data_IF_717527343464
#
_entry.id   IF_717527343464
#
_cell.length_a   1.000
_cell.length_b   1.000
_cell.length_c   1.000
_cell.angle_alpha   90.00
_cell.angle_beta   90.00
_cell.angle_gamma   90.00
#
_symmetry.space_group_name_H-M   'P 1'
#
loop_
_entity.id
_entity.type
_entity.pdbx_description
1 polymer ?
#
# COMPACT_ATOMS: atom_id res chain seq x y z
N UNK A 1 24.15 26.10 -12.88
CA UNK A 1 25.26 26.30 -11.77
C UNK A 1 26.72 25.07 -12.04
N UNK A 2 27.72 25.48 -11.47
CA UNK A 2 28.87 24.89 -11.40
C UNK A 2 28.65 23.18 -11.21
N UNK A 3 29.58 22.06 -11.65
CA UNK A 3 29.54 20.87 -11.86
C UNK A 3 30.44 20.34 -10.42
N UNK A 4 31.38 21.38 -9.60
CA UNK A 4 31.88 21.42 -8.99
C UNK A 4 31.19 21.49 -7.23
N UNK A 5 30.50 22.74 -7.59
CA UNK A 5 29.65 22.42 -6.08
C UNK A 5 29.10 20.76 -5.50
N UNK A 6 28.34 20.17 -6.81
CA UNK A 6 27.72 19.06 -6.60
C UNK A 6 28.49 17.92 -6.46
N UNK A 7 29.57 17.90 -6.55
CA UNK A 7 31.15 17.11 -6.14
C UNK A 7 31.64 17.42 -4.34
N UNK A 8 31.14 18.45 -4.26
CA UNK A 8 31.75 18.95 -2.85
C UNK A 8 30.69 18.69 -1.60
N UNK A 9 29.54 18.82 -2.13
CA UNK A 9 28.21 18.31 -1.31
C UNK A 9 28.52 16.97 -1.57
N UNK A 10 27.93 16.57 -2.51
CA UNK A 10 28.60 14.67 -2.36
C UNK A 10 29.37 14.17 -1.96
N UNK A 11 30.86 15.01 -1.46
CA UNK A 11 31.96 14.86 -0.59
C UNK A 11 31.60 14.48 0.74
N UNK A 12 30.64 15.82 1.40
CA UNK A 12 30.98 16.13 2.62
C UNK A 12 29.40 15.08 3.08
N UNK A 13 28.18 15.41 1.81
CA UNK A 13 27.52 14.18 2.62
C UNK A 13 27.92 12.89 2.63
N UNK A 14 28.80 12.44 2.12
CA UNK A 14 29.65 10.77 2.18
C UNK A 14 30.74 10.99 3.76
N UNK A 15 31.09 12.36 4.02
CA UNK A 15 31.47 12.10 5.33
C UNK A 15 29.96 12.68 6.64
N UNK A 16 29.54 12.76 6.48
CA UNK A 16 28.49 13.30 7.08
C UNK A 16 27.27 11.70 7.52
N UNK A 17 27.30 10.83 6.45
CA UNK A 17 26.59 9.75 6.88
C UNK A 17 26.94 8.74 7.50
N UNK A 18 26.54 8.29 8.79
CA UNK A 18 26.57 7.13 9.49
C UNK A 18 26.40 6.24 8.42
N UNK A 19 27.66 5.36 8.43
CA UNK A 19 28.17 3.95 7.07
C UNK A 19 26.86 2.81 8.04
N UNK A 20 26.53 3.03 9.60
CA UNK A 20 25.99 1.71 10.32
C UNK A 20 24.32 1.86 9.60
N UNK A 21 24.03 3.07 9.52
CA UNK A 21 22.21 3.86 8.79
C UNK A 21 22.50 3.43 7.47
N UNK A 22 23.83 3.36 6.57
CA UNK A 22 23.68 3.14 5.91
C UNK A 22 23.29 2.12 5.06
N UNK A 23 24.78 0.98 5.76
CA UNK A 23 24.11 -0.22 5.75
C UNK A 23 22.62 -1.04 5.84
N UNK A 24 22.79 -0.37 7.23
CA UNK A 24 21.22 -1.22 7.83
C UNK A 24 19.69 -0.74 6.77
N UNK A 25 20.44 0.48 5.74
CA UNK A 25 19.45 0.62 4.86
C UNK A 25 19.62 -0.18 3.56
N UNK A 26 20.89 -1.02 3.21
CA UNK A 26 20.79 -1.36 2.04
C UNK A 26 20.51 -2.68 2.34
N UNK A 27 21.28 -3.29 3.62
CA UNK A 27 20.58 -4.62 3.93
C UNK A 27 18.72 -5.08 3.68
N UNK A 28 18.58 -3.84 4.27
CA UNK A 28 17.18 -4.14 4.38
C UNK A 28 16.28 -3.99 2.78
N UNK A 29 17.15 -3.27 2.22
CA UNK A 29 16.13 -2.96 0.25
C UNK A 29 16.72 -4.20 -0.43
N UNK A 30 17.71 -4.91 -0.16
CA UNK A 30 18.87 -5.59 -1.36
C UNK A 30 17.80 -7.18 -1.85
N UNK A 31 16.62 -7.40 -0.54
CA UNK A 31 15.96 -8.55 -0.93
C UNK A 31 14.87 -7.88 -1.96
N UNK A 32 14.12 -6.64 -2.72
CA UNK A 32 13.36 -5.92 -3.27
C UNK A 32 13.93 -5.25 -4.30
N UNK A 33 15.41 -5.17 -4.43
CA UNK A 33 15.84 -4.53 -5.68
C UNK A 33 17.19 -5.28 -6.52
N UNK A 34 16.59 -5.90 -7.25
CA UNK A 34 16.94 -6.65 -7.87
C UNK A 34 17.68 -5.49 -9.29
N UNK A 35 17.34 -5.15 -9.65
CA UNK A 35 17.28 -4.76 -11.26
C UNK A 35 18.34 -3.39 -11.21
N UNK A 36 18.36 -2.50 -10.15
CA UNK A 36 19.03 -1.29 -10.06
C UNK A 36 19.46 -0.82 -8.15
N UNK A 37 20.58 -1.96 -8.37
CA UNK A 37 21.51 -2.15 -7.14
C UNK A 37 21.72 -0.69 -6.10
N UNK A 38 22.23 0.17 -7.22
CA UNK A 38 23.18 1.18 -6.71
C UNK A 38 21.84 2.09 -6.37
N UNK A 39 20.31 2.17 -6.73
CA UNK A 39 19.63 2.97 -6.43
C UNK A 39 19.37 3.68 -4.89
N UNK A 40 19.24 2.31 -3.60
CA UNK A 40 19.56 3.32 -2.48
C UNK A 40 20.41 4.10 -2.45
N UNK A 41 22.34 3.72 -2.58
CA UNK A 41 23.48 4.66 -2.80
C UNK A 41 23.11 6.18 -3.19
N UNK A 42 22.27 5.74 -5.23
CA UNK A 42 21.80 7.20 -5.72
C UNK A 42 21.21 8.39 -4.45
N UNK A 43 19.93 7.55 -4.17
CA UNK A 43 18.87 8.46 -3.46
C UNK A 43 19.38 8.39 -2.08
N UNK A 44 20.34 7.80 -1.61
CA UNK A 44 20.61 8.18 -0.10
C UNK A 44 21.60 9.46 0.09
N UNK A 45 22.31 9.67 -1.27
CA UNK A 45 23.55 11.15 -1.66
C UNK A 45 23.10 11.84 -2.16
N UNK A 46 22.05 11.95 -3.04
CA UNK A 46 21.00 12.75 -4.02
C UNK A 46 20.93 13.88 -2.54
N UNK A 47 20.21 13.75 -1.31
CA UNK A 47 19.44 14.57 -0.71
C UNK A 47 18.71 14.13 0.07
N UNK A 48 18.33 15.10 1.17
CA UNK A 48 17.37 14.67 2.82
C UNK A 48 15.76 14.30 2.16
N UNK A 49 15.07 14.58 0.87
CA UNK A 49 13.64 14.42 0.86
C UNK A 49 13.92 12.65 0.29
N UNK A 50 14.55 12.16 -0.51
CA UNK A 50 14.18 10.69 -0.90
C UNK A 50 14.92 9.55 -0.15
N UNK A 51 15.99 10.64 0.67
CA UNK A 51 16.77 9.37 1.79
C UNK A 51 15.69 9.44 3.34
N UNK A 52 15.05 10.52 3.31
CA UNK A 52 13.77 10.56 4.70
C UNK A 52 12.55 9.28 4.32
N UNK A 53 12.16 9.47 2.89
CA UNK A 53 11.58 8.32 1.78
C UNK A 53 11.98 7.14 2.39
N UNK A 54 12.95 6.92 2.25
CA UNK A 54 13.36 5.27 2.22
C UNK A 54 13.80 4.64 3.57
N UNK A 55 14.07 5.98 4.94
CA UNK A 55 14.37 5.76 6.23
C UNK A 55 12.85 5.43 6.53
N UNK A 56 11.71 6.01 6.57
CA UNK A 56 10.23 6.05 6.63
C UNK A 56 9.54 4.59 6.84
N UNK A 57 10.11 4.51 5.40
CA UNK A 57 9.94 2.91 4.44
C UNK A 57 10.91 1.42 5.36
N UNK A 58 12.05 1.55 5.85
CA UNK A 58 12.47 0.93 6.76
C UNK A 58 11.71 0.55 8.06
N UNK A 59 12.10 2.06 8.41
CA UNK A 59 11.27 2.15 9.99
C UNK A 59 9.35 1.55 10.56
N UNK A 60 8.93 1.35 9.39
CA UNK A 60 7.36 1.27 9.40
C UNK A 60 7.39 0.14 9.15
N UNK A 61 7.90 -0.96 8.25
CA UNK A 61 8.48 -1.96 7.61
C UNK A 61 8.66 -2.69 9.05
N UNK A 62 9.69 -2.75 9.25
CA UNK A 62 10.55 -3.12 10.57
C UNK A 62 9.30 -2.86 11.95
N UNK A 63 8.71 -2.06 11.90
CA UNK A 63 7.55 -2.13 13.13
C UNK A 63 6.31 -2.94 12.77
N UNK A 64 5.80 -3.12 11.57
CA UNK A 64 4.87 -4.21 11.10
C UNK A 64 5.15 -5.79 11.02
N UNK A 65 6.77 -5.93 10.85
CA UNK A 65 7.10 -7.11 11.27
C UNK A 65 6.95 -7.96 12.78
N UNK A 66 7.84 -6.51 13.45
CA UNK A 66 7.74 -6.90 14.83
C UNK A 66 6.70 -7.12 15.93
N UNK A 67 5.22 -6.76 15.10
CA UNK A 67 4.13 -7.13 15.59
C UNK A 67 3.93 -8.85 15.47
N UNK A 68 4.51 -9.53 14.99
CA UNK A 68 4.61 -10.89 14.63
C UNK A 68 5.07 -11.77 15.83
N UNK A 69 6.22 -10.81 16.55
CA UNK A 69 6.92 -11.24 17.90
C UNK A 69 6.14 -10.63 19.13
N UNK A 70 5.43 -9.66 18.88
CA UNK A 70 4.93 -8.71 20.15
C UNK A 70 3.36 -9.96 20.30
N UNK A 71 2.32 -9.98 18.63
CA UNK A 71 1.50 -10.62 19.07
C UNK A 71 0.87 -11.38 17.60
N UNK A 72 1.84 -12.38 17.35
CA UNK A 72 1.50 -13.49 16.48
C UNK A 72 0.33 -13.50 15.78
N UNK A 73 0.30 -13.23 14.49
CA UNK A 73 -1.14 -13.24 13.93
C UNK A 73 -2.44 -12.42 13.81
N UNK A 74 -2.29 -11.40 14.77
CA UNK A 74 -3.18 -10.28 14.76
C UNK A 74 -2.68 -8.94 13.79
N UNK A 75 -3.53 -9.07 12.66
CA UNK A 75 -2.47 -7.74 11.52
C UNK A 75 -2.75 -6.44 11.35
N UNK A 76 -4.01 -6.32 12.18
CA UNK A 76 -4.55 -4.54 11.84
C UNK A 76 -3.84 -3.77 12.32
N UNK A 77 -2.47 -4.04 13.30
CA UNK A 77 -1.57 -3.33 13.31
C UNK A 77 -0.08 -3.59 12.39
N UNK A 78 0.38 -4.53 11.60
CA UNK A 78 0.70 -4.14 10.88
C UNK A 78 -0.03 -3.36 9.33
N UNK A 79 -0.94 -3.69 8.94
CA UNK A 79 -2.11 -2.71 8.38
C UNK A 79 -1.72 -1.58 8.55
N UNK A 80 -2.10 -0.80 10.13
CA UNK A 80 -2.02 0.42 10.52
C UNK A 80 -0.50 0.93 10.10
N UNK A 81 0.56 0.30 10.36
CA UNK A 81 2.14 0.30 9.62
C UNK A 81 2.27 0.85 8.24
N UNK A 82 1.51 -0.04 7.50
CA UNK A 82 1.74 0.08 6.29
C UNK A 82 0.90 1.43 5.65
N UNK A 83 -0.53 1.16 5.65
CA UNK A 83 -1.37 3.00 5.62
C UNK A 83 -0.37 4.03 6.17
N UNK A 84 0.05 4.16 7.24
CA UNK A 84 0.86 5.23 7.86
C UNK A 84 1.78 5.39 7.21
N UNK A 85 2.62 4.82 6.67
CA UNK A 85 4.06 4.48 5.56
C UNK A 85 3.30 4.81 4.09
N UNK A 86 2.12 4.77 3.77
CA UNK A 86 1.66 5.30 2.60
C UNK A 86 1.44 6.97 2.60
N UNK A 87 0.70 7.24 3.82
CA UNK A 87 0.67 8.72 4.19
C UNK A 87 1.87 9.86 4.71
N UNK A 88 2.69 8.93 5.19
CA UNK A 88 3.96 9.59 5.60
C UNK A 88 4.80 9.55 4.08
N UNK A 89 5.00 8.71 3.08
CA UNK A 89 5.51 9.35 1.84
C UNK A 89 4.76 9.87 0.83
N UNK A 90 3.40 10.15 0.85
CA UNK A 90 2.67 11.59 0.27
C UNK A 90 3.16 12.71 0.75
N UNK A 91 3.03 12.88 2.34
CA UNK A 91 3.46 14.26 3.23
C UNK A 91 5.06 14.17 2.85
N UNK A 92 5.85 13.62 2.90
CA UNK A 92 7.10 13.98 2.66
C UNK A 92 7.60 13.91 1.16
N UNK A 93 6.91 13.54 0.49
CA UNK A 93 6.69 14.00 -0.99
C UNK A 93 6.50 15.47 -1.63
N UNK A 94 5.31 15.47 -1.16
CA UNK A 94 4.69 16.76 -0.99
C UNK A 94 4.03 17.22 0.25
N UNK A 95 4.79 18.33 1.27
CA UNK A 95 4.44 18.81 2.51
C UNK A 95 3.47 19.69 2.26
N UNK A 96 2.88 20.35 0.77
CA UNK A 96 1.46 20.95 0.99
C UNK A 96 0.52 20.04 0.54
N UNK A 97 0.61 19.08 0.52
CA UNK A 97 -0.48 18.21 -0.35
C UNK A 97 -2.03 18.38 0.38
N UNK A 98 -2.65 18.64 -1.15
CA UNK A 98 -4.37 18.84 -0.39
C UNK A 98 -4.60 17.74 -0.78
N UNK A 99 -4.31 16.33 -0.37
CA UNK A 99 -4.71 15.42 -0.59
C UNK A 99 -5.08 14.86 0.38
N UNK A 100 -6.12 14.05 1.07
CA UNK A 100 -6.67 13.06 2.71
C UNK A 100 -6.39 12.30 2.15
N UNK A 101 -5.89 11.89 3.64
CA UNK A 101 -5.51 10.49 3.96
C UNK A 101 -6.30 9.16 3.16
N UNK A 102 -7.11 9.20 2.87
CA UNK A 102 -8.01 8.03 2.36
C UNK A 102 -7.91 8.01 0.91
N UNK A 103 -7.53 9.28 0.29
CA UNK A 103 -7.16 9.67 -1.34
C UNK A 103 -5.28 8.87 -1.41
N UNK A 104 -4.40 9.38 -0.59
CA UNK A 104 -3.43 9.02 -0.72
C UNK A 104 -3.15 7.12 -0.57
N UNK A 105 -4.05 6.62 0.13
CA UNK A 105 -3.87 5.21 0.08
C UNK A 105 -4.62 4.19 -1.08
N UNK A 106 -5.55 5.26 -1.60
CA UNK A 106 -6.17 4.67 -2.96
C UNK A 106 -5.48 5.24 -4.48
N UNK A 107 -5.15 5.77 -4.07
CA UNK A 107 -4.06 6.71 -5.62
C UNK A 107 -2.60 5.69 -5.13
N UNK A 108 -2.28 5.82 -4.45
CA UNK A 108 -1.06 4.35 -4.15
C UNK A 108 -1.37 3.08 -4.51
N UNK A 109 -2.48 2.04 -4.32
CA UNK A 109 -2.90 1.21 -4.56
C UNK A 109 -3.26 1.32 -6.28
N UNK A 110 -3.76 2.46 -6.79
CA UNK A 110 -4.13 2.85 -7.98
C UNK A 110 -2.84 3.12 -8.90
N UNK A 111 -1.75 3.76 -8.58
CA UNK A 111 -1.08 4.45 -9.45
C UNK A 111 0.61 3.00 -9.03
N UNK A 112 0.91 3.50 -7.66
CA UNK A 112 2.56 2.58 -7.72
C UNK A 112 2.62 0.91 -7.70
N UNK A 113 1.39 0.55 -7.41
CA UNK A 113 1.37 -1.15 -7.19
C UNK A 113 1.46 -1.94 -8.29
N UNK A 114 2.28 -3.08 -9.23
CA UNK A 114 2.50 -3.65 -10.39
C UNK A 114 1.47 -4.00 -10.87
N UNK A 115 1.34 -4.40 -12.34
CA UNK A 115 -0.09 -4.91 -12.87
C UNK A 115 0.06 -6.53 -12.17
N UNK A 116 0.98 -7.14 -12.19
CA UNK A 116 0.83 -8.65 -11.49
C UNK A 116 0.20 -8.78 -10.15
N UNK A 117 0.82 -7.71 -9.21
CA UNK A 117 0.67 -7.31 -7.71
C UNK A 117 -1.18 -7.02 -7.66
N UNK A 118 -1.40 -6.11 -8.20
CA UNK A 118 -2.64 -6.03 -8.45
C UNK A 118 -3.93 -7.04 -9.18
N UNK A 119 -3.36 -7.90 -9.47
CA UNK A 119 -3.53 -9.18 -10.06
C UNK A 119 -4.00 -10.32 -9.59
N UNK A 120 -2.71 -9.99 -8.64
CA UNK A 120 -2.75 -10.98 -7.44
C UNK A 120 -3.45 -10.96 -6.67
N UNK A 121 -3.83 -9.53 -5.56
CA UNK A 121 -5.01 -8.89 -5.05
C UNK A 121 -6.26 -9.05 -5.30
N UNK A 122 -6.71 -8.88 -6.83
CA UNK A 122 -8.10 -9.12 -7.41
C UNK A 122 -8.41 -10.69 -7.46
N UNK A 123 -7.13 -11.93 -7.51
CA UNK A 123 -7.35 -13.57 -7.06
C UNK A 123 -7.54 -13.40 -5.62
N UNK A 124 -6.94 -12.90 -4.87
CA UNK A 124 -7.03 -13.39 -3.40
C UNK A 124 -7.56 -12.70 -2.63
N UNK A 125 -8.52 -11.63 -2.91
CA UNK A 125 -9.42 -11.10 -2.24
C UNK A 125 -10.95 -11.10 -2.87
N UNK A 126 -11.79 -11.47 -2.29
CA UNK A 126 -13.12 -11.92 -2.81
C UNK A 126 -14.42 -10.95 -2.05
N UNK A 127 -15.49 -10.52 -2.10
CA UNK A 127 -16.55 -10.30 -1.48
C UNK A 127 -17.05 -11.65 -1.52
N UNK A 128 -17.45 -12.08 -0.35
CA UNK A 128 -18.20 -12.77 0.14
C UNK A 128 -19.84 -12.56 -0.09
N UNK A 129 -20.54 -13.74 -0.66
CA UNK A 129 -21.88 -13.12 -1.02
C UNK A 129 -22.77 -13.39 0.08
N UNK A 130 -23.77 -12.44 0.31
CA UNK A 130 -25.12 -12.68 1.27
C UNK A 130 -25.97 -13.02 0.15
N UNK A 131 -26.18 -14.08 -0.25
CA UNK A 131 -27.13 -14.71 -0.76
C UNK A 131 -28.33 -13.53 -2.46
N UNK A 132 -27.62 -12.65 -2.62
CA UNK A 132 -28.41 -11.30 -3.28
C UNK A 132 -28.03 -11.80 -4.87
N UNK A 133 -28.75 -12.64 -5.72
CA UNK A 133 -28.47 -12.78 -6.66
C UNK A 133 -29.05 -11.43 -7.32
N UNK A 134 -28.37 -10.92 -8.22
CA UNK A 134 -28.52 -9.85 -9.06
C UNK A 134 -29.14 -10.37 -10.78
N UNK A 135 -30.20 -10.33 -10.54
CA UNK A 135 -30.38 -10.33 -11.81
C UNK A 135 -30.94 -9.34 -12.61
N UNK A 136 -30.46 -8.86 -13.39
CA UNK A 136 -30.46 -7.85 -14.53
C UNK A 136 -31.53 -8.33 -15.91
N UNK A 137 -32.15 -7.66 -16.38
CA UNK A 137 -33.31 -7.75 -17.18
C UNK A 137 -32.89 -7.22 -18.17
N UNK A 138 -31.89 -8.02 -19.62
CA UNK A 138 -31.54 -7.44 -20.65
C UNK A 138 -32.62 -7.99 -22.09
N UNK A 139 -33.33 -6.91 -22.51
CA UNK A 139 -34.16 -7.10 -23.70
C UNK A 139 -33.14 -7.30 -24.52
N UNK A 140 -33.54 -8.31 -25.62
CA UNK A 140 -32.12 -9.17 -26.62
C UNK A 140 -33.08 -8.18 -28.04
N UNK A 141 -32.24 -8.27 -29.13
CA UNK A 141 -32.46 -7.87 -30.20
C UNK A 141 -34.17 -8.16 -31.05
N UNK A 142 -34.90 -9.18 -30.13
CA UNK A 142 -35.93 -9.70 -30.52
C UNK A 142 -37.30 -8.95 -29.58
N UNK A 143 -37.01 -8.62 -28.63
CA UNK A 143 -38.03 -8.21 -27.32
C UNK A 143 -37.67 -8.60 -26.21
N UNK A 144 -37.52 -10.02 -26.28
CA UNK A 144 -37.21 -10.82 -24.86
C UNK A 144 -36.76 -10.32 -24.13
N UNK A 145 -37.62 -10.66 -22.62
CA UNK A 145 -36.38 -10.34 -21.37
C UNK A 145 -35.93 -11.33 -21.74
N UNK A 146 -34.53 -11.39 -21.14
CA UNK A 146 -33.96 -12.52 -20.46
C UNK A 146 -33.58 -12.24 -19.47
N UNK A 147 -33.46 -12.79 -18.53
CA UNK A 147 -32.86 -12.66 -16.86
C UNK A 147 -31.62 -12.86 -17.35
N UNK A 148 -30.39 -12.15 -16.96
CA UNK A 148 -28.82 -12.44 -17.51
C UNK A 148 -28.68 -12.38 -16.12
N UNK A 149 -27.65 -13.48 -15.57
CA UNK A 149 -26.89 -13.54 -13.99
C UNK A 149 -25.53 -12.75 -14.49
N UNK A 150 -25.80 -11.45 -14.08
CA UNK A 150 -24.15 -10.85 -14.52
C UNK A 150 -23.58 -10.65 -13.27
N UNK A 151 -22.58 -11.90 -13.11
CA UNK A 151 -21.54 -12.36 -12.96
C UNK A 151 -20.48 -11.33 -12.76
N UNK A 152 -20.44 -9.70 -12.34
CA UNK A 152 -19.50 -8.92 -12.41
C UNK A 152 -19.16 -8.64 -10.90
N UNK A 153 -18.53 -9.49 -10.06
CA UNK A 153 -18.67 -10.17 -8.45
C UNK A 153 -16.81 -9.62 -8.42
N UNK A 154 -16.09 -8.54 -9.33
CA UNK A 154 -14.66 -8.17 -9.57
C UNK A 154 -14.32 -7.07 -8.43
N UNK A 155 -13.47 -7.29 -7.17
CA UNK A 155 -13.29 -6.66 -6.45
C UNK A 155 -12.38 -5.73 -7.13
N UNK A 156 -12.07 -4.17 -6.80
CA UNK A 156 -11.56 -3.42 -7.02
C UNK A 156 -10.55 -2.55 -6.18
N UNK A 157 -9.38 -2.27 -7.17
CA UNK A 157 -8.31 -1.68 -5.71
C UNK A 157 -8.59 -0.94 -5.35
N UNK A 158 -9.60 0.09 -5.52
CA UNK A 158 -10.63 1.23 -4.52
C UNK A 158 -10.71 0.15 -3.36
N UNK A 159 -11.64 -0.84 -3.28
CA UNK A 159 -12.04 -1.42 -2.54
C UNK A 159 -11.16 -2.04 -1.30
N UNK A 160 -10.18 -2.67 -1.56
CA UNK A 160 -8.68 -3.22 -1.54
C UNK A 160 -8.51 -2.23 -0.62
N UNK A 161 -8.33 -1.01 -1.02
CA UNK A 161 -7.75 0.26 -0.45
C UNK A 161 -8.33 0.77 1.12
N UNK A 162 -9.64 0.15 0.93
CA UNK A 162 -10.91 1.20 1.52
C UNK A 162 -11.11 -0.18 2.69
N UNK A 163 -10.47 -1.37 2.49
CA UNK A 163 -10.10 -2.14 3.73
C UNK A 163 -9.11 -2.10 4.36
N UNK A 164 -8.01 -1.70 4.33
CA UNK A 164 -7.10 -1.03 5.05
C UNK A 164 -7.09 0.32 5.69
N UNK A 165 -8.29 1.01 4.79
CA UNK A 165 -8.58 2.28 5.45
C UNK A 165 -9.40 2.18 6.44
N UNK A 166 -10.04 1.03 6.40
CA UNK A 166 -11.21 0.75 7.58
C UNK A 166 -10.47 0.12 8.55
N UNK A 167 -9.71 -0.71 8.63
CA UNK A 167 -8.45 -1.22 9.91
C UNK A 167 -8.19 -0.22 10.14
N UNK A 168 -7.46 0.76 9.38
CA UNK A 168 -6.48 2.00 9.85
C UNK A 168 -7.78 2.55 10.93
N UNK A 169 -8.72 2.84 10.94
CA UNK A 169 -9.88 3.45 11.16
C UNK A 169 -10.38 3.08 12.53
N UNK A 170 -10.68 1.82 12.33
CA UNK A 170 -10.85 1.27 13.60
C UNK A 170 -10.01 0.83 14.49
N UNK A 171 -8.63 0.62 14.23
CA UNK A 171 -7.24 0.84 15.45
C UNK A 171 -7.33 2.06 15.75
N UNK A 172 -7.59 3.19 15.10
CA UNK A 172 -7.20 4.81 15.84
C UNK A 172 -8.38 4.99 16.62
N UNK A 173 -9.72 5.12 15.97
CA UNK A 173 -10.74 5.27 16.81
C UNK A 173 -11.60 4.46 17.73
N UNK A 174 -11.34 3.29 17.37
CA UNK A 174 -12.01 2.33 18.59
C UNK A 174 -10.82 1.67 19.00
N UNK A 175 -10.18 1.42 19.03
CA UNK A 175 -8.97 0.81 19.88
C UNK A 175 -9.05 -0.66 19.46
N UNK A 176 -9.46 -1.19 18.69
CA UNK A 176 -10.21 -2.71 17.81
C UNK A 176 -8.55 -2.81 17.23
N UNK A 177 -7.43 -3.00 17.85
CA UNK A 177 -6.46 -3.74 17.56
C UNK A 177 -6.18 -4.86 16.44
N UNK A 178 -7.47 -5.75 16.80
CA UNK A 178 -7.44 -7.35 16.36
C UNK A 178 -8.53 -7.68 15.73
N UNK A 179 -9.27 -6.76 14.94
CA UNK A 179 -10.13 -7.07 13.84
C UNK A 179 -9.78 -7.69 12.72
N UNK A 180 -8.59 -7.35 11.59
CA UNK A 180 -7.82 -7.86 10.81
C UNK A 180 -7.22 -9.00 10.71
N UNK A 181 -6.91 -9.95 9.75
CA UNK A 181 -5.92 -11.24 10.29
C UNK A 181 -5.52 -11.44 8.18
N UNK A 182 -4.49 -11.73 7.98
CA UNK A 182 -4.28 -12.12 6.93
C UNK A 182 -4.34 -14.16 6.93
N UNK A 183 -4.33 -14.47 5.42
CA UNK A 183 -4.41 -15.75 5.04
C UNK A 183 -3.02 -16.30 5.88
N UNK A 184 -3.42 -17.57 6.31
CA UNK A 184 -1.58 -18.09 6.54
C UNK A 184 -1.65 -19.75 6.00
N UNK A 185 -3.25 -20.71 6.92
CA UNK A 185 -3.15 -22.11 6.13
C UNK A 185 -4.71 -21.75 5.75
N UNK A 186 -5.14 -21.42 5.88
CA UNK A 186 -6.52 -21.38 5.41
C UNK A 186 -7.30 -19.61 5.18
N UNK A 187 -7.90 -19.48 4.10
CA UNK A 187 -8.84 -18.21 3.69
C UNK A 187 -8.89 -17.24 5.11
N UNK A 188 -9.12 -16.18 5.25
CA UNK A 188 -10.06 -15.46 6.40
C UNK A 188 -11.01 -14.71 5.80
N UNK A 189 -12.05 -14.68 6.71
CA UNK A 189 -13.16 -13.67 6.45
C UNK A 189 -12.98 -12.50 7.68
N UNK A 190 -13.11 -11.35 6.49
CA UNK A 190 -12.97 -9.97 7.13
C UNK A 190 -14.33 -8.98 7.00
N UNK A 191 -14.76 -8.54 8.02
CA UNK A 191 -15.89 -7.90 7.84
C UNK A 191 -15.09 -6.67 7.40
N UNK A 192 -16.25 -5.75 7.18
CA UNK A 192 -15.87 -4.01 6.77
C UNK A 192 -16.97 -3.40 6.37
N UNK A 193 -17.25 -2.31 7.79
CA UNK A 193 -18.29 -1.30 8.24
C UNK A 193 -18.05 -0.55 6.85
N UNK A 194 -18.35 -0.66 5.73
CA UNK A 194 -17.91 0.00 4.79
C UNK A 194 -19.22 1.11 4.76
N UNK A 195 -18.52 2.61 5.51
CA UNK A 195 -19.62 3.57 5.55
C UNK A 195 -19.64 4.43 3.96
N UNK A 196 -19.24 3.92 2.96
CA UNK A 196 -19.75 4.56 1.77
C UNK A 196 -21.86 3.79 1.44
N UNK A 197 -22.75 4.54 2.04
CA UNK A 197 -23.03 5.80 1.54
C UNK A 197 -23.43 6.89 2.85
N UNK A 198 -23.87 8.14 2.36
CA UNK A 198 -23.98 9.02 3.52
C UNK A 198 -25.98 9.09 3.41
N UNK A 199 -26.18 8.26 3.07
CA UNK A 199 -27.99 7.94 3.50
C UNK A 199 -28.06 6.11 3.13
N UNK A 200 -28.55 6.08 4.21
CA UNK A 200 -29.77 4.75 4.85
C UNK A 200 -28.91 3.32 4.34
N UNK A 201 -29.49 2.91 5.53
CA UNK A 201 -28.79 1.26 5.41
C UNK A 201 -27.30 0.69 5.75
N UNK A 202 -26.89 0.77 6.52
CA UNK A 202 -25.48 -0.31 6.86
C UNK A 202 -25.69 -1.52 6.18
N UNK A 203 -24.59 -2.02 5.71
CA UNK A 203 -24.70 -3.40 4.61
C UNK A 203 -23.45 -4.22 4.92
N UNK A 204 -23.27 -5.29 5.69
CA UNK A 204 -22.03 -5.71 6.36
C UNK A 204 -21.11 -6.48 5.26
N UNK A 205 -20.16 -6.00 4.65
CA UNK A 205 -19.65 -6.39 3.38
C UNK A 205 -18.43 -7.48 4.01
N UNK A 206 -18.81 -8.37 4.22
CA UNK A 206 -18.01 -9.62 4.24
C UNK A 206 -16.96 -9.76 3.25
N UNK A 207 -15.80 -9.70 3.59
CA UNK A 207 -14.69 -10.38 2.54
C UNK A 207 -13.57 -11.40 2.37
N UNK A 208 -13.85 -12.64 1.97
CA UNK A 208 -12.84 -13.89 2.12
C UNK A 208 -11.75 -13.30 1.70
N UNK A 209 -10.63 -13.41 2.12
CA UNK A 209 -8.86 -12.93 2.69
C UNK A 209 -8.20 -14.10 2.05
N UNK A 210 -7.54 -14.26 1.23
CA UNK A 210 -6.61 -15.45 0.72
C UNK A 210 -4.89 -14.96 0.79
N UNK A 211 -5.32 -13.50 0.37
CA UNK A 211 -3.78 -12.82 0.55
C UNK A 211 -3.29 -13.27 1.89
N UNK A 212 -1.61 -13.43 1.70
CA UNK A 212 -1.20 -13.83 2.91
C UNK A 212 -0.16 -12.72 3.44
N UNK A 213 0.49 -12.50 4.46
CA UNK A 213 1.29 -11.40 5.37
C UNK A 213 2.80 -10.85 4.13
N UNK A 214 3.21 -12.20 3.53
CA UNK A 214 4.35 -12.12 3.02
C UNK A 214 3.88 -11.45 1.95
N UNK A 215 2.82 -11.69 1.20
CA UNK A 215 2.32 -11.26 -0.36
C UNK A 215 2.38 -9.88 -0.06
N UNK A 216 1.61 -9.51 1.10
CA UNK A 216 0.96 -8.43 1.59
C UNK A 216 2.14 -7.06 1.62
N UNK A 217 3.06 -7.70 2.49
CA UNK A 217 4.54 -7.24 2.64
C UNK A 217 5.08 -6.89 1.09
N UNK A 218 5.46 -7.84 0.44
CA UNK A 218 5.86 -7.61 -1.02
C UNK A 218 5.46 -6.26 -1.91
N UNK A 219 4.05 -6.67 -2.26
CA UNK A 219 3.43 -5.77 -3.04
C UNK A 219 3.56 -4.21 -2.21
N UNK A 220 3.33 -3.85 -0.65
CA UNK A 220 3.50 -2.85 -0.23
C UNK A 220 5.27 -2.30 -0.48
N UNK A 221 6.17 -3.13 -0.41
CA UNK A 221 7.44 -2.59 -0.57
C UNK A 221 7.84 -2.42 -1.98
N UNK A 222 7.04 -3.11 -2.78
CA UNK A 222 7.67 -3.12 -4.44
C UNK A 222 6.57 -1.54 -4.77
N UNK A 223 5.51 -1.51 -3.94
CA UNK A 223 4.66 0.35 -4.32
C UNK A 223 5.35 1.18 -3.39
N UNK A 224 6.00 1.07 -2.14
CA UNK A 224 6.92 2.40 -1.90
C UNK A 224 8.40 2.80 -2.56
N UNK A 225 9.12 1.54 -3.33
CA UNK A 225 10.36 1.41 -3.58
C UNK A 225 9.71 2.58 -5.03
N UNK A 226 8.64 1.98 -5.65
CA UNK A 226 8.02 2.68 -7.26
C UNK A 226 7.96 4.27 -7.24
N UNK A 227 7.32 4.32 -5.63
CA UNK A 227 7.17 6.18 -5.64
C UNK A 227 8.11 6.76 -4.75
N UNK A 228 9.15 5.95 -4.63
CA UNK A 228 10.00 6.67 -4.13
C UNK A 228 11.42 7.09 -5.70
N UNK A 229 11.16 6.08 -6.51
CA UNK A 229 11.57 6.14 -8.14
C UNK A 229 10.84 6.94 -8.66
N UNK A 230 9.81 7.22 -8.56
CA UNK A 230 9.17 8.25 -9.72
C UNK A 230 8.83 9.58 -8.89
N UNK A 231 9.43 9.70 -7.48
CA UNK A 231 9.52 10.93 -7.09
C UNK A 231 11.52 11.44 -7.45
N UNK A 232 12.09 10.58 -7.38
CA UNK A 232 13.90 10.43 -7.59
C UNK A 232 13.82 10.94 -9.42
N UNK A 233 13.33 10.46 -9.96
CA UNK A 233 13.44 10.41 -11.57
C UNK A 233 12.88 11.92 -11.73
N UNK A 234 11.63 12.01 -11.05
CA UNK A 234 11.16 13.27 -11.04
C UNK A 234 12.19 15.15 -10.78
N UNK A 235 12.98 14.27 -9.96
CA UNK A 235 13.73 15.54 -9.40
C UNK A 235 15.00 15.53 -10.73
N UNK A 236 15.55 14.72 -10.87
CA UNK A 236 16.45 13.94 -11.39
C UNK A 236 15.98 15.00 -12.92
N UNK A 237 15.00 14.64 -13.34
CA UNK A 237 14.32 15.44 -14.90
C UNK A 237 14.08 16.90 -14.77
N UNK A 238 14.22 17.64 -13.85
CA UNK A 238 13.62 18.73 -13.23
C UNK A 238 15.07 19.59 -13.25
N UNK A 239 16.28 19.15 -13.89
CA UNK A 239 17.50 20.23 -14.06
C UNK A 239 18.09 19.73 -15.33
#
# INVERSE_FOLDING_TARGET
MNNNSFKEEESLLKELCDPLVFNDLKDFFDEYIVEDRDFIEKVFLYGNVPRRMLNSIRRLVTLANDMEKIRKGKDSLKVFFYVVCIESLYIIKDPKTTMNKDEMVRDFFKNYISLEDKALIKRTVHKKRENEIHKEKKIDFLGTNKEIEVLEDKLELTQFAQILIDCRNTFVHEGIYWGFSFAKDSPVDVPVDLQSIRYMKRTDKYYQVELTYEQFRRICINGFIRLVQEYFDSLIKGF
#
